data_IF_412980197166
#
_entry.id   IF_412980197166
#
_cell.length_a   1.000
_cell.length_b   1.000
_cell.length_c   1.000
_cell.angle_alpha   90.00
_cell.angle_beta   90.00
_cell.angle_gamma   90.00
#
_symmetry.space_group_name_H-M   'P 1'
#
loop_
_entity.id
_entity.type
_entity.pdbx_description
1 polymer ?
#
# COMPACT_ATOMS: atom_id res chain seq x y z
N UNK A 1 2.99 6.69 -10.70
CA UNK A 1 3.86 5.89 -10.76
C UNK A 1 4.98 6.57 -9.70
N UNK A 2 4.87 7.87 -9.45
CA UNK A 2 6.14 8.60 -8.76
C UNK A 2 5.79 7.95 -7.48
N UNK A 3 4.05 8.08 -7.11
CA UNK A 3 3.86 7.15 -5.48
C UNK A 3 4.48 6.21 -5.12
N UNK A 4 4.42 5.14 -6.39
CA UNK A 4 5.13 4.10 -6.12
C UNK A 4 6.92 3.48 -6.61
N UNK A 5 7.41 4.24 -7.02
CA UNK A 5 8.57 3.94 -7.43
C UNK A 5 10.00 5.26 -6.63
N UNK A 6 9.12 6.01 -5.87
CA UNK A 6 9.79 7.08 -4.94
C UNK A 6 10.29 6.68 -3.39
N UNK A 7 11.18 7.34 -3.29
CA UNK A 7 11.53 7.02 -1.64
C UNK A 7 10.64 7.01 -0.54
N UNK A 8 10.62 5.71 0.06
CA UNK A 8 9.74 6.16 1.07
C UNK A 8 10.29 6.73 2.60
N UNK A 9 9.68 8.00 2.89
CA UNK A 9 10.89 8.17 4.24
C UNK A 9 9.91 8.23 5.21
N UNK A 10 10.79 7.73 6.07
CA UNK A 10 11.28 7.19 7.35
C UNK A 10 11.90 9.01 8.39
N UNK A 11 11.14 9.49 9.46
CA UNK A 11 11.51 10.76 9.98
C UNK A 11 11.55 10.06 11.39
N UNK A 12 12.92 10.26 12.38
CA UNK A 12 13.36 10.30 13.24
C UNK A 12 14.05 11.57 13.91
N UNK A 13 14.60 11.56 14.90
CA UNK A 13 15.38 12.16 15.82
C UNK A 13 16.76 12.71 15.32
N UNK A 14 17.24 11.99 14.35
CA UNK A 14 18.79 12.13 13.20
C UNK A 14 18.34 13.16 12.55
N UNK A 15 16.79 12.84 11.83
CA UNK A 15 16.02 13.79 10.59
C UNK A 15 15.84 12.35 9.29
N UNK A 16 15.57 13.08 8.13
CA UNK A 16 14.86 12.07 7.34
C UNK A 16 15.94 10.70 6.85
N UNK A 17 15.29 8.91 6.46
CA UNK A 17 15.98 8.37 6.49
C UNK A 17 15.29 7.81 5.11
N UNK A 18 15.66 8.04 3.58
CA UNK A 18 15.09 7.72 2.54
C UNK A 18 15.75 6.72 1.95
N UNK A 19 13.96 5.64 2.05
CA UNK A 19 14.56 3.93 1.88
C UNK A 19 14.06 3.92 0.72
N UNK A 20 15.15 3.23 -0.34
CA UNK A 20 14.54 2.73 -1.85
C UNK A 20 14.74 1.66 -2.05
N UNK A 21 12.98 1.40 -2.11
CA UNK A 21 12.71 0.02 -2.67
C UNK A 21 12.79 -0.42 -4.25
N UNK A 22 12.84 -1.69 -4.50
CA UNK A 22 12.65 -1.55 -6.00
C UNK A 22 11.51 -1.59 -6.52
N UNK A 23 11.18 -1.38 -7.60
CA UNK A 23 9.95 -1.05 -8.06
C UNK A 23 10.14 -1.50 -9.38
N UNK A 24 9.11 -2.96 -9.73
CA UNK A 24 9.04 -3.77 -10.82
C UNK A 24 7.89 -3.81 -11.60
N UNK A 25 7.49 -2.36 -11.61
CA UNK A 25 6.34 -2.29 -12.56
C UNK A 25 4.92 -3.01 -12.40
N UNK A 26 4.64 -2.80 -10.89
CA UNK A 26 3.15 -3.46 -9.78
C UNK A 26 3.65 -4.98 -11.01
N UNK A 27 4.41 -5.64 -10.69
CA UNK A 27 4.54 -7.31 -10.66
C UNK A 27 5.09 -7.09 -12.17
N UNK A 28 5.88 -6.88 -12.37
CA UNK A 28 6.54 -7.07 -13.89
C UNK A 28 5.83 -6.73 -14.96
N UNK A 29 4.31 -6.04 -15.23
CA UNK A 29 3.48 -5.68 -16.07
C UNK A 29 4.18 -4.42 -17.22
N UNK A 30 5.00 -4.08 -16.49
CA UNK A 30 5.52 -2.74 -16.79
C UNK A 30 7.18 -2.58 -16.46
N UNK A 31 8.23 -1.87 -17.70
CA UNK A 31 9.47 -1.61 -17.88
C UNK A 31 9.65 -0.40 -16.65
N UNK A 32 10.15 -1.14 -15.49
CA UNK A 32 10.50 0.26 -14.73
C UNK A 32 12.12 0.27 -14.13
N UNK A 33 13.36 -0.10 -15.22
CA UNK A 33 14.40 -0.11 -15.06
C UNK A 33 14.67 1.36 -15.14
N UNK A 34 14.19 2.00 -15.36
CA UNK A 34 14.58 3.82 -15.44
C UNK A 34 13.94 4.58 -14.04
N UNK A 35 12.89 3.90 -13.64
CA UNK A 35 12.26 4.31 -12.42
C UNK A 35 12.92 3.91 -11.63
N UNK A 36 13.55 2.88 -11.12
CA UNK A 36 14.42 2.52 -10.13
C UNK A 36 15.46 3.13 -9.89
N UNK A 37 15.99 4.54 -10.56
CA UNK A 37 17.21 5.20 -11.01
C UNK A 37 16.66 6.46 -10.14
N UNK A 38 15.53 6.62 -10.05
CA UNK A 38 15.06 8.12 -9.99
C UNK A 38 15.56 8.56 -8.80
N UNK A 39 15.00 7.78 -7.72
CA UNK A 39 15.62 7.95 -6.23
C UNK A 39 16.91 8.17 -6.17
N UNK A 40 17.68 7.11 -6.45
CA UNK A 40 19.09 7.32 -6.48
C UNK A 40 20.34 8.41 -6.85
N UNK A 41 19.49 8.60 -8.44
CA UNK A 41 19.59 10.27 -8.91
C UNK A 41 19.91 10.92 -8.25
N UNK A 42 18.11 11.46 -7.91
CA UNK A 42 17.79 12.74 -7.18
C UNK A 42 18.68 13.46 -6.19
N UNK A 43 18.41 11.84 -4.99
CA UNK A 43 19.58 11.77 -4.06
C UNK A 43 21.10 12.65 -4.59
N UNK A 44 21.93 11.55 -4.94
CA UNK A 44 23.31 11.90 -5.55
C UNK A 44 23.78 13.65 -6.73
N UNK A 45 22.19 14.19 -6.55
CA UNK A 45 22.24 15.30 -7.72
C UNK A 45 21.70 16.60 -6.32
N UNK A 46 21.36 16.04 -5.33
CA UNK A 46 21.51 16.72 -3.94
C UNK A 46 19.80 17.45 -3.96
N UNK A 47 18.84 16.83 -4.47
CA UNK A 47 17.59 17.03 -4.95
C UNK A 47 16.46 16.60 -3.87
N UNK A 48 17.01 15.56 -3.19
CA UNK A 48 16.37 15.05 -2.12
C UNK A 48 17.55 14.51 -1.25
N UNK A 49 16.97 15.15 0.10
CA UNK A 49 17.76 15.35 1.41
C UNK A 49 17.70 14.51 2.37
N UNK A 50 18.34 13.84 2.82
CA UNK A 50 18.44 12.61 3.85
C UNK A 50 19.51 11.43 3.70
N UNK A 51 19.23 10.80 4.58
CA UNK A 51 20.16 9.60 4.68
C UNK A 51 19.91 8.37 3.73
N UNK A 52 20.37 8.31 2.58
CA UNK A 52 20.03 6.92 1.62
C UNK A 52 20.10 5.70 2.53
N UNK A 53 19.15 4.90 1.86
CA UNK A 53 19.07 3.55 2.40
C UNK A 53 18.88 2.87 1.22
N UNK A 54 19.39 1.44 0.84
CA UNK A 54 19.36 0.64 0.11
C UNK A 54 19.07 -0.60 0.61
N UNK A 55 17.49 -0.63 0.11
CA UNK A 55 16.31 -1.49 0.24
C UNK A 55 16.16 -2.72 -0.65
N UNK A 56 16.85 -2.06 -2.16
CA UNK A 56 16.42 -2.50 -3.46
C UNK A 56 16.12 -3.95 -3.64
N UNK A 57 16.62 -4.85 -2.72
CA UNK A 57 17.10 -6.40 -2.45
C UNK A 57 15.15 -6.87 -1.87
N UNK A 58 14.32 -5.39 -1.95
CA UNK A 58 12.85 -6.01 -1.55
C UNK A 58 12.25 -5.06 -2.65
N UNK A 59 10.93 -5.97 -3.51
CA UNK A 59 9.88 -5.04 -4.16
C UNK A 59 8.80 -4.39 -2.92
N UNK A 60 8.97 -2.97 -3.93
CA UNK A 60 8.05 -2.15 -2.42
C UNK A 60 7.54 -1.18 -3.36
N UNK A 61 6.13 -1.20 -3.12
CA UNK A 61 5.25 0.08 -3.98
C UNK A 61 4.40 0.97 -2.85
N UNK A 62 4.98 2.25 -2.57
CA UNK A 62 4.71 3.12 -1.93
C UNK A 62 2.84 3.43 -1.35
N UNK A 63 2.22 3.10 -2.92
CA UNK A 63 0.47 2.58 -2.85
C UNK A 63 0.04 1.25 -2.29
N UNK A 64 1.35 0.75 -2.29
CA UNK A 64 0.78 -0.93 -1.54
C UNK A 64 1.17 -0.70 0.03
N UNK A 65 1.11 0.24 0.87
CA UNK A 65 1.50 0.39 2.13
C UNK A 65 0.41 1.76 2.64
N UNK A 66 -0.04 1.62 3.85
CA UNK A 66 -0.33 2.64 4.34
C UNK A 66 -0.05 2.86 5.90
N UNK A 67 0.72 3.69 6.87
CA UNK A 67 1.10 3.70 7.73
C UNK A 67 0.08 5.01 8.83
N UNK A 68 -0.01 4.75 10.09
CA UNK A 68 -0.95 5.63 10.79
C UNK A 68 0.18 6.27 11.73
N UNK A 69 1.42 6.21 11.21
CA UNK A 69 2.47 6.58 11.78
C UNK A 69 3.09 6.25 13.45
N UNK A 70 2.48 5.64 13.87
CA UNK A 70 2.62 5.06 15.83
C UNK A 70 2.96 3.81 15.52
N UNK A 71 3.28 2.81 14.25
CA UNK A 71 3.51 1.45 14.71
C UNK A 71 2.83 0.31 13.74
N UNK A 72 1.51 0.73 13.12
CA UNK A 72 0.75 -0.19 12.56
C UNK A 72 0.73 0.20 10.77
N UNK A 73 0.81 -0.60 10.07
CA UNK A 73 1.11 -0.31 8.68
C UNK A 73 -0.22 -1.60 7.48
N UNK A 74 -1.19 -0.93 7.18
CA UNK A 74 -2.53 -1.47 6.24
C UNK A 74 -1.51 -1.49 5.07
N UNK A 75 -1.82 -2.89 4.37
CA UNK A 75 -1.74 -3.58 3.11
C UNK A 75 -2.99 -4.68 3.41
N UNK A 76 -2.64 -4.81 1.21
CA UNK A 76 -3.10 -6.20 1.34
C UNK A 76 -2.78 -7.55 0.52
N UNK A 77 -3.01 -8.58 0.86
CA UNK A 77 -2.24 -9.72 0.76
C UNK A 77 -2.32 -10.21 -0.79
N UNK A 78 -3.21 -9.55 -1.70
CA UNK A 78 -3.22 -9.70 -2.81
C UNK A 78 -1.93 -8.81 -3.83
N UNK A 79 -1.46 -7.52 -3.42
CA UNK A 79 -0.34 -7.21 -3.69
C UNK A 79 1.04 -7.64 -3.05
N UNK A 80 0.83 -7.86 -2.02
CA UNK A 80 2.26 -8.18 -1.11
C UNK A 80 2.84 -9.64 -1.38
N UNK A 81 1.85 -10.40 -1.68
CA UNK A 81 1.82 -11.68 -1.67
C UNK A 81 1.42 -12.58 -2.98
N UNK A 82 1.83 -11.57 -4.44
CA UNK A 82 1.94 -11.57 -5.27
C UNK A 82 3.01 -12.38 -5.56
N UNK A 83 3.07 -13.45 -6.67
CA UNK A 83 4.24 -14.30 -6.97
C UNK A 83 5.73 -13.40 -7.46
N UNK A 84 5.18 -12.48 -8.39
CA UNK A 84 5.67 -11.41 -8.95
C UNK A 84 6.56 -9.79 -8.16
N UNK A 85 6.67 -10.03 -6.90
CA UNK A 85 7.40 -9.64 -6.15
C UNK A 85 8.52 -10.09 -5.15
N UNK A 86 8.05 -10.68 -4.08
CA UNK A 86 8.87 -10.91 -3.18
C UNK A 86 8.94 -12.47 -3.06
N UNK A 87 8.54 -13.42 -3.96
CA UNK A 87 8.59 -14.84 -3.90
C UNK A 87 10.51 -15.19 -3.77
N UNK A 88 10.49 -16.44 -3.00
CA UNK A 88 9.63 -17.08 -2.24
C UNK A 88 9.17 -16.72 -0.79
N UNK A 89 9.18 -15.82 -0.31
CA UNK A 89 8.95 -14.90 0.70
C UNK A 89 7.24 -15.45 1.45
N UNK A 90 7.01 -15.30 2.46
CA UNK A 90 5.54 -15.98 2.73
C UNK A 90 5.07 -14.73 3.64
N UNK A 91 3.67 -14.51 3.92
CA UNK A 91 3.10 -13.23 4.62
C UNK A 91 3.93 -13.42 6.00
N UNK A 92 4.78 -13.99 6.45
CA UNK A 92 5.92 -13.95 7.68
C UNK A 92 6.77 -13.34 7.66
N UNK A 93 7.39 -13.70 6.80
CA UNK A 93 8.49 -13.58 5.90
C UNK A 93 8.58 -12.14 5.43
N UNK A 94 7.32 -11.47 5.11
CA UNK A 94 7.25 -9.87 4.43
C UNK A 94 7.33 -9.41 5.63
N UNK A 95 5.87 -9.57 6.79
CA UNK A 95 5.43 -8.94 7.44
C UNK A 95 6.85 -8.40 8.98
N UNK A 96 7.72 -9.77 8.84
CA UNK A 96 9.13 -9.79 9.47
C UNK A 96 10.14 -8.31 9.42
N UNK A 97 10.45 -8.49 8.15
CA UNK A 97 11.07 -7.73 6.99
C UNK A 97 10.51 -5.99 7.34
N UNK A 98 9.13 -6.18 7.04
CA UNK A 98 8.38 -4.41 7.28
C UNK A 98 8.56 -4.20 8.22
N UNK A 99 8.35 -5.16 9.69
CA UNK A 99 8.19 -4.58 11.14
C UNK A 99 9.50 -3.92 11.26
N UNK A 100 10.64 -4.46 10.49
CA UNK A 100 12.35 -4.43 11.29
C UNK A 100 12.71 -3.02 10.44
N UNK A 101 12.05 -2.91 8.77
CA UNK A 101 12.69 -1.61 8.12
C UNK A 101 11.71 -0.56 8.54
N UNK A 102 10.31 -0.57 9.30
CA UNK A 102 9.68 0.13 9.47
C UNK A 102 9.65 0.96 10.61
N UNK A 103 10.42 0.04 11.42
CA UNK A 103 9.84 -0.20 13.36
C UNK A 103 8.76 0.07 13.61
N UNK A 104 7.64 -1.18 12.47
CA UNK A 104 6.52 -1.17 13.21
C UNK A 104 6.07 -2.31 14.71
N UNK A 105 5.24 -2.15 14.84
CA UNK A 105 4.65 -3.51 16.12
C UNK A 105 3.80 -4.15 15.33
N UNK A 106 3.17 -4.20 14.25
CA UNK A 106 2.53 -5.16 13.43
C UNK A 106 1.94 -4.78 12.10
N UNK A 107 1.32 -5.47 11.36
CA UNK A 107 1.02 -5.03 9.92
C UNK A 107 -0.21 -5.94 9.89
N UNK A 108 -1.59 -5.05 9.45
CA UNK A 108 -2.90 -5.23 9.10
C UNK A 108 -3.03 -5.90 7.90
N UNK A 109 -3.62 -6.89 7.44
CA UNK A 109 -3.65 -7.22 6.25
C UNK A 109 -4.82 -7.04 5.49
N UNK A 110 -5.45 -6.89 4.78
CA UNK A 110 -6.84 -6.89 3.65
C UNK A 110 -6.88 -7.69 2.91
N UNK A 111 -7.50 -9.33 3.21
CA UNK A 111 -7.61 -10.30 2.04
C UNK A 111 -8.70 -10.29 0.75
N UNK A 112 -9.19 -8.82 0.93
CA UNK A 112 -10.67 -8.54 0.18
C UNK A 112 -10.38 -7.38 -0.41
N UNK A 113 -10.85 -7.03 -1.46
CA UNK A 113 -11.49 -5.46 -2.12
C UNK A 113 -10.39 -5.68 -3.23
N UNK A 114 -10.90 -5.01 -4.58
CA UNK A 114 -10.05 -4.72 -5.28
C UNK A 114 -11.23 -3.22 -6.37
N UNK A 115 -10.63 -3.18 -7.30
CA UNK A 115 -11.34 -2.02 -8.44
C UNK A 115 -11.12 -2.17 -9.64
N UNK A 116 -11.83 -2.33 -10.85
CA UNK A 116 -11.92 -3.08 -11.93
C UNK A 116 -11.09 -2.08 -12.90
N UNK A 117 -10.04 -2.48 -13.19
CA UNK A 117 -9.06 -1.51 -14.12
C UNK A 117 -7.93 -1.26 -13.07
N UNK A 118 -7.94 -1.65 -12.30
CA UNK A 118 -6.64 -1.81 -11.04
C UNK A 118 -5.08 -2.49 -12.12
N UNK A 119 -4.30 -1.52 -12.52
CA UNK A 119 -2.97 -2.60 -12.94
C UNK A 119 -2.10 -2.88 -11.35
N UNK A 120 -2.71 -2.60 -9.99
CA UNK A 120 -1.37 -2.73 -8.89
C UNK A 120 -1.60 -3.96 -8.43
N UNK A 121 -2.54 -4.39 -8.42
CA UNK A 121 -2.72 -5.91 -7.72
C UNK A 121 -3.64 -5.48 -6.57
N UNK A 122 -4.91 -4.14 -6.68
CA UNK A 122 -4.87 -3.81 -5.35
C UNK A 122 -4.67 -3.35 -4.09
N UNK A 123 -3.75 -2.01 -4.91
CA UNK A 123 -3.10 -1.15 -3.73
C UNK A 123 -3.77 -0.99 -2.59
N UNK A 124 -3.10 -0.74 -1.41
CA UNK A 124 -4.75 -0.67 -0.25
C UNK A 124 -4.72 0.53 -0.34
N UNK A 125 -3.82 1.84 -0.92
CA UNK A 125 -3.90 3.79 -1.28
C UNK A 125 -5.32 3.54 -2.11
N UNK A 126 -5.88 2.65 -3.04
CA UNK A 126 -6.93 2.98 -3.53
C UNK A 126 -8.39 2.48 -2.59
N UNK A 127 -7.92 1.73 -1.91
CA UNK A 127 -9.03 1.19 -1.17
C UNK A 127 -9.38 1.59 0.26
N UNK A 128 -8.06 1.53 1.30
CA UNK A 128 -8.43 1.99 2.38
C UNK A 128 -6.86 2.97 3.22
N UNK A 129 -7.42 3.84 3.61
CA UNK A 129 -6.57 4.91 4.13
C UNK A 129 -6.31 5.38 5.38
N UNK A 130 -5.48 5.51 6.66
CA UNK A 130 -5.61 6.06 7.55
C UNK A 130 -5.79 7.16 7.86
N UNK A 131 -6.60 8.10 8.60
CA UNK A 131 -7.01 9.60 8.95
C UNK A 131 -6.31 9.55 10.13
N UNK A 132 -5.96 8.44 10.85
CA UNK A 132 -5.70 9.14 12.34
C UNK A 132 -5.57 7.42 13.37
N UNK A 133 -4.63 7.13 14.14
CA UNK A 133 -4.40 5.87 14.26
C UNK A 133 -5.32 5.24 15.08
N UNK A 134 -6.74 5.77 14.96
CA UNK A 134 -7.87 4.99 15.52
C UNK A 134 -8.92 4.90 14.47
N UNK A 135 -8.64 5.51 13.10
CA UNK A 135 -9.98 5.71 12.13
C UNK A 135 -9.27 5.79 11.00
N UNK A 136 -9.93 4.79 10.19
CA UNK A 136 -9.69 4.45 8.33
C UNK A 136 -10.79 4.46 8.02
N UNK A 137 -10.83 5.28 6.49
CA UNK A 137 -11.58 5.57 5.67
C UNK A 137 -11.35 4.47 4.76
N UNK A 138 -12.42 3.95 4.15
CA UNK A 138 -12.33 3.14 2.89
C UNK A 138 -13.40 3.23 2.11
N UNK A 139 -13.30 3.23 0.82
CA UNK A 139 -14.05 2.83 -0.45
C UNK A 139 -14.97 1.85 -0.26
N UNK A 140 -16.55 1.99 -0.25
CA UNK A 140 -18.00 1.23 -0.01
C UNK A 140 -18.75 1.40 -1.38
N UNK A 141 -18.92 0.17 -1.68
CA UNK A 141 -19.85 -0.03 -2.60
C UNK A 141 -21.28 -0.07 -2.58
N UNK A 142 -22.07 0.44 -2.18
CA UNK A 142 -23.95 0.19 -1.85
C UNK A 142 -24.80 -0.08 -2.86
N UNK A 143 -24.27 -0.38 -4.60
CA UNK A 143 -25.01 -0.86 -5.12
C UNK A 143 -24.57 -2.52 -5.84
N UNK A 144 -25.66 -3.24 -4.99
CA UNK A 144 -25.67 -4.89 -5.17
C UNK A 144 -25.63 -5.89 -6.42
N UNK A 145 -25.57 -4.28 -7.51
CA UNK A 145 -25.42 -5.19 -8.88
C UNK A 145 -24.60 -4.68 -9.40
N UNK A 146 -23.22 -3.95 -8.81
CA UNK A 146 -21.98 -3.32 -9.43
C UNK A 146 -20.69 -4.83 -9.20
N UNK A 147 -20.53 -5.15 -10.25
CA UNK A 147 -18.93 -6.09 -9.90
C UNK A 147 -18.22 -6.11 -8.38
N UNK A 148 -18.29 -5.05 -7.40
CA UNK A 148 -17.39 -4.82 -6.64
C UNK A 148 -17.96 -4.87 -5.02
N UNK A 149 -19.25 -4.66 -5.57
CA UNK A 149 -20.01 -4.93 -4.33
C UNK A 149 -19.78 -6.31 -2.85
N UNK A 150 -19.61 -7.13 -3.69
CA UNK A 150 -19.41 -8.46 -3.08
C UNK A 150 -17.83 -8.37 -2.14
N UNK A 151 -16.89 -7.94 -2.83
CA UNK A 151 -15.46 -7.82 -2.76
C UNK A 151 -15.01 -6.84 -1.31
N UNK A 152 -15.74 -5.60 -1.43
CA UNK A 152 -15.76 -4.09 -1.00
C UNK A 152 -16.90 -4.68 0.84
N UNK A 153 -17.64 -5.42 0.49
CA UNK A 153 -18.62 -5.97 1.79
C UNK A 153 -17.68 -6.89 2.15
N UNK A 154 -16.78 -7.56 1.82
CA UNK A 154 -16.13 -8.55 2.87
C UNK A 154 -14.81 -8.05 3.34
N UNK A 155 -14.11 -6.60 2.55
CA UNK A 155 -13.34 -5.94 3.15
C UNK A 155 -13.60 -5.08 4.51
N UNK A 156 -14.96 -4.51 4.15
CA UNK A 156 -15.77 -3.57 4.84
C UNK A 156 -15.83 -5.16 6.40
N UNK A 157 -16.27 -5.76 6.19
CA UNK A 157 -16.51 -6.90 6.96
C UNK A 157 -14.86 -7.49 7.86
N UNK A 158 -13.80 -7.10 6.96
CA UNK A 158 -13.08 -7.24 7.41
C UNK A 158 -12.10 -6.63 8.71
N UNK A 159 -12.33 -4.94 7.89
CA UNK A 159 -11.51 -4.10 8.60
C UNK A 159 -12.19 -3.62 9.62
N UNK A 160 -13.57 -4.30 9.97
CA UNK A 160 -14.45 -4.36 11.34
C UNK A 160 -14.25 -5.03 12.67
N UNK A 161 -13.50 -6.40 12.13
CA UNK A 161 -12.25 -7.06 13.04
C UNK A 161 -11.10 -6.51 13.29
N UNK A 162 -10.54 -5.36 12.13
CA UNK A 162 -9.11 -4.81 13.16
C UNK A 162 -9.31 -4.03 14.59
N UNK A 163 -8.42 -4.17 15.73
CA UNK A 163 -8.24 -2.98 16.42
C UNK A 163 -6.69 -2.54 16.64
N UNK A 164 -7.11 -1.02 16.88
CA UNK A 164 -6.15 -0.22 17.45
C UNK A 164 -5.03 -1.03 18.15
N UNK A 165 -3.74 -0.87 18.92
CA UNK A 165 -2.98 -0.80 19.50
C UNK A 165 -3.29 -1.14 20.60
N UNK A 166 -4.42 -0.30 20.80
CA UNK A 166 -5.03 0.02 22.56
C UNK A 166 -6.35 -1.19 22.62
N UNK A 167 -6.26 -1.91 21.57
CA UNK A 167 -7.87 -3.33 21.81
C UNK A 167 -9.05 -2.96 21.13
N UNK A 168 -9.16 -0.99 21.12
CA UNK A 168 -10.67 -0.73 20.56
C UNK A 168 -10.83 -1.06 18.80
N UNK A 169 -11.86 -1.45 18.60
CA UNK A 169 -12.20 -1.18 17.12
C UNK A 169 -11.61 0.23 16.76
N UNK A 170 -11.22 0.31 15.15
CA UNK A 170 -11.33 1.13 14.58
C UNK A 170 -12.73 2.23 14.15
N UNK A 171 -12.64 3.70 14.16
CA UNK A 171 -14.10 4.29 13.68
C UNK A 171 -13.15 4.12 11.55
N UNK A 172 -14.68 3.48 11.77
CA UNK A 172 -14.52 3.34 10.03
C UNK A 172 -15.59 4.63 9.22
N UNK A 173 -15.16 5.15 8.53
CA UNK A 173 -15.51 6.10 7.40
C UNK A 173 -15.40 5.67 6.49
N UNK A 174 -16.79 5.44 5.36
CA UNK A 174 -17.17 5.12 4.17
C UNK A 174 -17.10 5.76 3.57
N UNK A 175 -16.25 6.08 2.21
CA UNK A 175 -16.46 7.17 0.89
C UNK A 175 -16.98 6.35 0.30
N UNK A 176 -18.00 7.08 -0.60
CA UNK A 176 -18.80 6.29 -1.69
C UNK A 176 -17.86 6.16 -2.85
N UNK A 177 -18.02 5.01 -3.62
CA UNK A 177 -17.58 4.51 -4.57
C UNK A 177 -17.86 4.96 -6.18
N UNK A 178 -17.16 5.58 -6.76
CA UNK A 178 -17.14 6.49 -7.73
C UNK A 178 -18.08 5.74 -8.83
N UNK A 179 -19.22 6.41 -9.71
CA UNK A 179 -20.28 6.09 -10.13
C UNK A 179 -19.12 5.31 -11.48
N UNK A 180 -19.21 4.20 -12.01
CA UNK A 180 -19.22 3.48 -13.06
C UNK A 180 -19.11 4.45 -14.19
N UNK A 181 -17.62 4.58 -14.93
CA UNK A 181 -17.54 5.53 -16.15
C UNK A 181 -16.86 4.82 -17.08
N UNK A 182 -17.86 4.34 -18.83
CA UNK A 182 -17.53 3.66 -19.59
C UNK A 182 -17.16 4.49 -20.52
N UNK A 183 -15.79 4.39 -21.24
CA UNK A 183 -15.29 4.30 -22.25
C UNK A 183 -15.06 3.78 -23.71
N UNK A 184 -15.12 3.73 -25.13
CA UNK A 184 -15.80 2.79 -25.55
C UNK A 184 -15.77 1.50 -25.66
N UNK A 185 -16.79 1.12 -24.20
CA UNK A 185 -17.16 -0.52 -23.53
C UNK A 185 -16.06 -0.67 -22.53
N UNK A 186 -15.19 0.17 -21.98
CA UNK A 186 -14.66 -0.53 -21.12
C UNK A 186 -14.78 0.44 -19.73
N UNK A 187 -15.26 0.10 -18.84
CA UNK A 187 -14.92 0.23 -17.18
C UNK A 187 -13.72 1.13 -16.73
N UNK A 188 -13.38 2.20 -16.11
CA UNK A 188 -12.70 3.04 -16.01
C UNK A 188 -12.64 3.35 -14.39
#
# INVERSE_FOLDING_TARGET
>A
WARDHGAITLMDTGGASLLDFTFNGWGEKFEARLDNQITRRAVEAGALKGQYKDCLNFVLEGGSIESDGVGTLLTTSECLLSPHRNSPMNRVDIEEYLCRVFHLQRVLWLDHGYLSGDDTDSHIDTLARFCSPDTIAYVKCTDSEDEHYEALCKMEEQLKTFRTTSGAPYRLLALPMANKIEVEGERL
#
